data_IF_321053188972
#
_entry.id   IF_321053188972
#
_cell.length_a   1.000
_cell.length_b   1.000
_cell.length_c   1.000
_cell.angle_alpha   90.00
_cell.angle_beta   90.00
_cell.angle_gamma   90.00
#
_symmetry.space_group_name_H-M   'P 1'
#
loop_
_entity.id
_entity.type
_entity.pdbx_description
1 polymer ?
#
# COMPACT_ATOMS: atom_id res chain seq x y z
N UNK A 1 1.91 18.34 14.07
CA UNK A 1 1.53 17.26 12.95
C UNK A 1 0.96 17.36 11.49
N UNK A 2 0.03 18.99 11.46
CA UNK A 2 -0.08 19.44 10.03
C UNK A 2 1.60 19.39 9.50
N UNK A 3 2.23 20.56 10.14
CA UNK A 3 3.80 20.56 9.24
C UNK A 3 4.41 19.61 8.58
N UNK A 4 4.30 18.27 9.06
CA UNK A 4 5.16 16.87 8.71
C UNK A 4 4.23 16.60 7.57
N UNK A 5 3.04 16.64 8.07
CA UNK A 5 2.42 16.15 6.84
C UNK A 5 2.56 16.73 5.24
N UNK A 6 2.31 18.25 5.91
CA UNK A 6 2.28 18.90 4.64
C UNK A 6 3.91 18.47 4.17
N UNK A 7 5.05 18.72 4.74
CA UNK A 7 6.32 18.52 4.23
C UNK A 7 6.25 17.16 3.11
N UNK A 8 5.92 15.92 3.83
CA UNK A 8 5.79 14.94 3.24
C UNK A 8 5.01 14.84 1.70
N UNK A 9 4.05 15.62 1.46
CA UNK A 9 3.37 15.80 0.67
C UNK A 9 4.14 16.89 -0.48
N UNK A 10 5.15 17.67 0.08
CA UNK A 10 5.46 18.70 -1.16
C UNK A 10 6.58 17.36 -1.41
N UNK A 11 7.53 16.58 -0.86
CA UNK A 11 8.17 15.76 -1.54
C UNK A 11 7.65 14.62 -2.69
N UNK A 12 6.40 13.82 -2.33
CA UNK A 12 5.64 13.12 -2.89
C UNK A 12 5.32 14.26 -3.84
N UNK A 13 4.64 15.25 -4.11
CA UNK A 13 4.17 16.11 -5.45
C UNK A 13 6.05 16.88 -6.73
N UNK A 14 6.74 16.79 -5.63
CA UNK A 14 7.98 17.03 -6.15
C UNK A 14 8.28 16.11 -6.82
N UNK A 15 8.93 14.42 -6.25
CA UNK A 15 8.71 13.33 -7.18
C UNK A 15 7.87 13.00 -8.10
N UNK A 16 6.86 13.33 -8.25
CA UNK A 16 5.58 13.06 -9.41
C UNK A 16 5.36 13.94 -10.31
N UNK A 17 5.93 15.41 -9.91
CA UNK A 17 6.17 15.82 -10.74
C UNK A 17 7.44 15.74 -11.35
N UNK A 18 8.60 15.02 -11.45
CA UNK A 18 9.73 14.64 -11.85
C UNK A 18 9.26 14.29 -13.36
N UNK A 19 9.48 14.39 -14.39
CA UNK A 19 9.02 13.22 -15.73
C UNK A 19 9.86 12.30 -15.48
N UNK A 20 11.05 12.01 -15.68
CA UNK A 20 12.15 11.17 -15.73
C UNK A 20 11.20 9.43 -14.45
N UNK A 21 10.97 10.22 -13.19
CA UNK A 21 10.47 9.34 -12.10
C UNK A 21 9.32 8.96 -12.69
N UNK A 22 8.29 9.55 -13.04
CA UNK A 22 7.25 8.99 -12.89
C UNK A 22 6.70 8.24 -13.83
N UNK A 23 7.41 8.42 -15.23
CA UNK A 23 7.40 7.84 -16.32
C UNK A 23 7.45 6.09 -16.34
N UNK A 24 8.91 6.73 -15.74
CA UNK A 24 9.88 5.25 -15.44
C UNK A 24 9.23 4.42 -14.63
N UNK A 25 8.51 4.90 -13.37
CA UNK A 25 7.56 4.14 -12.21
C UNK A 25 6.56 3.37 -13.35
N UNK A 26 5.99 4.54 -14.13
CA UNK A 26 4.31 3.71 -14.73
C UNK A 26 5.36 2.88 -15.62
N UNK A 27 6.17 2.95 -16.62
CA UNK A 27 6.72 1.90 -17.12
C UNK A 27 6.89 0.36 -16.66
N UNK A 28 8.02 0.60 -15.36
CA UNK A 28 8.21 -0.56 -14.91
C UNK A 28 7.08 -1.23 -13.88
N UNK A 29 5.82 -0.21 -14.29
CA UNK A 29 4.48 -0.60 -12.90
C UNK A 29 4.03 -2.18 -14.22
N UNK A 30 3.99 -1.30 -14.95
CA UNK A 30 3.11 -1.91 -16.47
C UNK A 30 3.80 -3.60 -16.53
N UNK A 31 4.92 -3.02 -16.97
CA UNK A 31 5.72 -4.62 -17.36
C UNK A 31 5.78 -5.59 -15.62
N UNK A 32 5.69 -5.35 -14.76
CA UNK A 32 6.02 -6.14 -13.53
C UNK A 32 4.61 -7.10 -13.10
N UNK A 33 3.24 -5.69 -13.52
CA UNK A 33 2.34 -5.74 -12.87
C UNK A 33 0.98 -6.15 -14.04
N UNK A 34 1.50 -5.56 -14.98
CA UNK A 34 0.56 -5.60 -15.87
C UNK A 34 0.06 -7.12 -16.42
N UNK A 35 0.93 -8.30 -16.29
CA UNK A 35 0.25 -9.65 -16.92
C UNK A 35 -0.44 -10.13 -15.47
N UNK A 36 -0.61 -9.70 -14.06
CA UNK A 36 -1.13 -10.10 -13.06
C UNK A 36 -2.56 -9.11 -13.30
N UNK A 37 -2.61 -8.13 -13.14
CA UNK A 37 -4.09 -7.01 -13.90
C UNK A 37 -4.66 -8.16 -14.64
N UNK A 38 -4.01 -7.94 -15.73
CA UNK A 38 -4.72 -8.30 -16.96
C UNK A 38 -5.05 -9.98 -17.67
N UNK A 39 -4.39 -10.94 -16.48
CA UNK A 39 -4.77 -12.50 -16.32
C UNK A 39 -5.43 -13.08 -14.98
N UNK A 40 -5.91 -13.60 -15.37
CA UNK A 40 -6.87 -14.03 -13.58
C UNK A 40 -5.89 -15.45 -13.50
N UNK A 41 -4.92 -15.04 -12.32
CA UNK A 41 -4.55 -16.37 -11.43
C UNK A 41 -5.71 -17.02 -10.37
N UNK A 42 -5.82 -18.06 -10.90
CA UNK A 42 -6.62 -18.91 -9.59
C UNK A 42 -6.06 -19.14 -8.46
N UNK A 43 -6.01 -18.94 -7.26
CA UNK A 43 -4.80 -19.24 -5.50
C UNK A 43 -5.72 -19.96 -5.25
N UNK A 44 -5.62 -20.48 -4.65
CA UNK A 44 -5.95 -21.99 -3.78
C UNK A 44 -7.26 -21.53 -3.01
N UNK A 45 -6.90 -20.31 -2.42
CA UNK A 45 -7.91 -19.32 -1.01
C UNK A 45 -9.13 -19.26 -2.04
N UNK A 46 -9.13 -18.65 -3.50
CA UNK A 46 -9.95 -18.04 -4.76
C UNK A 46 -10.93 -19.41 -4.81
N UNK A 47 -10.29 -20.39 -4.58
CA UNK A 47 -11.35 -21.41 -5.41
C UNK A 47 -12.76 -21.22 -4.77
N UNK A 48 -12.83 -20.79 -3.46
CA UNK A 48 -13.97 -20.90 -2.48
C UNK A 48 -14.44 -19.34 -2.31
N UNK A 49 -14.10 -19.09 -3.80
CA UNK A 49 -14.41 -17.06 -3.50
C UNK A 49 -15.83 -16.85 -3.27
N UNK A 50 -16.74 -17.69 -3.79
CA UNK A 50 -18.02 -17.40 -4.14
C UNK A 50 -18.50 -17.65 -2.31
N UNK A 51 -17.98 -18.04 -1.21
CA UNK A 51 -18.21 -17.78 -0.16
C UNK A 51 -17.39 -16.79 0.22
N UNK A 52 -15.91 -16.43 -0.22
CA UNK A 52 -15.05 -15.44 0.88
C UNK A 52 -15.98 -13.88 0.40
N UNK A 53 -16.27 -13.43 -0.33
CA UNK A 53 -17.26 -12.20 -0.36
C UNK A 53 -18.47 -12.44 0.28
N UNK A 54 -18.62 -13.59 0.86
CA UNK A 54 -19.67 -13.28 2.07
C UNK A 54 -19.51 -12.62 3.64
N UNK A 55 -20.30 -11.28 4.40
CA UNK A 55 -19.79 -10.76 5.15
C UNK A 55 -19.53 -12.06 6.36
N UNK A 56 -20.20 -13.34 6.63
CA UNK A 56 -19.97 -14.03 7.22
C UNK A 56 -19.03 -14.78 7.34
N UNK A 57 -17.83 -15.37 6.31
CA UNK A 57 -17.05 -16.08 6.15
C UNK A 57 -15.51 -15.32 6.44
N UNK A 58 -15.47 -13.69 5.67
CA UNK A 58 -14.42 -12.78 6.89
C UNK A 58 -14.64 -12.28 7.81
N UNK A 59 -16.01 -12.19 8.82
CA UNK A 59 -16.02 -12.16 9.72
C UNK A 59 -15.91 -13.37 11.10
N UNK A 60 -16.11 -14.65 10.08
CA UNK A 60 -15.87 -15.76 11.29
C UNK A 60 -14.33 -16.38 11.03
N UNK A 61 -13.05 -15.32 10.12
CA UNK A 61 -11.96 -15.19 10.32
C UNK A 61 -11.21 -14.27 11.06
N UNK A 62 -11.95 -13.59 11.80
CA UNK A 62 -11.57 -12.02 12.81
C UNK A 62 -11.13 -11.21 11.55
N UNK A 63 -11.45 -11.04 10.49
CA UNK A 63 -10.71 -10.12 9.18
C UNK A 63 -12.32 -9.23 9.22
N UNK A 64 -12.24 -8.67 10.21
CA UNK A 64 -13.28 -6.97 10.30
C UNK A 64 -13.06 -5.72 9.34
N UNK A 65 -11.34 -5.48 9.87
CA UNK A 65 -10.98 -4.61 8.87
C UNK A 65 -11.18 -4.91 7.31
N UNK A 66 -10.82 -6.10 6.97
CA UNK A 66 -11.27 -6.37 5.12
C UNK A 66 -12.72 -6.42 5.21
N UNK A 67 -13.48 -6.87 5.81
CA UNK A 67 -15.01 -7.12 5.74
C UNK A 67 -15.26 -5.38 5.88
N UNK A 68 -14.78 -4.27 6.80
CA UNK A 68 -15.17 -2.78 6.73
C UNK A 68 -14.87 -2.27 5.73
N UNK A 69 -13.57 -2.24 4.76
CA UNK A 69 -12.73 -1.71 3.97
C UNK A 69 -13.52 -2.40 2.44
N UNK A 70 -14.03 -3.37 2.17
CA UNK A 70 -14.82 -4.19 1.18
C UNK A 70 -16.15 -3.12 1.33
N UNK A 71 -16.67 -3.65 2.55
CA UNK A 71 -18.09 -2.79 2.18
C UNK A 71 -18.16 -1.14 2.04
N UNK A 72 -17.03 -0.70 2.88
CA UNK A 72 -16.82 0.88 1.69
C UNK A 72 -16.79 0.96 0.55
N UNK A 73 -15.73 0.52 0.25
CA UNK A 73 -15.77 0.47 -1.42
C UNK A 73 -16.80 -0.50 -2.11
N UNK A 74 -18.11 -1.03 -1.35
CA UNK A 74 -18.96 -1.46 -2.41
C UNK A 74 -18.54 -2.38 -3.37
N UNK A 75 -17.94 -3.70 -2.34
CA UNK A 75 -17.21 -4.62 -3.05
C UNK A 75 -17.86 -6.18 -2.95
N UNK A 76 -19.18 -5.99 -3.12
CA UNK A 76 -19.47 -6.85 -2.80
C UNK A 76 -20.02 -8.45 -3.68
N UNK A 77 -19.72 -8.34 -5.39
CA UNK A 77 -19.47 -9.35 -5.91
C UNK A 77 -17.50 -9.03 -6.46
N UNK A 78 -17.08 -10.50 -6.39
CA UNK A 78 -15.58 -10.73 -7.31
C UNK A 78 -15.25 -10.18 -8.30
N UNK A 79 -14.91 -8.99 -8.18
CA UNK A 79 -14.39 -8.20 -9.30
C UNK A 79 -12.91 -8.64 -9.59
N UNK A 80 -11.83 -9.39 -10.06
CA UNK A 80 -10.95 -9.52 -10.35
C UNK A 80 -10.05 -8.86 -10.52
N UNK A 81 -10.61 -7.73 -12.23
CA UNK A 81 -9.63 -6.73 -12.70
C UNK A 81 -9.34 -5.51 -11.46
N UNK A 82 -10.29 -5.00 -10.84
CA UNK A 82 -10.47 -3.43 -9.89
C UNK A 82 -9.36 -4.38 -8.97
N UNK A 83 -10.25 -5.57 -8.05
CA UNK A 83 -9.09 -5.97 -6.97
C UNK A 83 -7.39 -5.82 -7.27
N UNK A 84 -7.34 -6.30 -8.33
CA UNK A 84 -5.87 -6.69 -8.82
C UNK A 84 -5.32 -4.99 -9.34
N UNK A 85 -6.50 -4.18 -10.18
CA UNK A 85 -5.54 -3.10 -10.27
C UNK A 85 -5.69 -1.67 -9.39
N UNK A 86 -6.39 -1.96 -8.15
CA UNK A 86 -6.24 -1.45 -6.88
C UNK A 86 -5.05 -1.93 -6.22
N UNK A 87 -4.86 -3.04 -6.12
CA UNK A 87 -3.69 -3.48 -5.51
C UNK A 87 -2.68 -2.53 -6.30
N UNK A 88 -2.51 -3.40 -7.77
CA UNK A 88 -1.06 -2.19 -8.40
C UNK A 88 -0.64 -1.40 -7.78
N UNK A 89 -2.08 -0.20 -8.34
CA UNK A 89 -1.89 1.13 -7.83
C UNK A 89 -1.21 1.54 -6.03
N UNK A 90 -1.96 0.74 -5.50
CA UNK A 90 -1.64 0.70 -4.05
C UNK A 90 -0.18 0.42 -3.51
N UNK A 91 0.41 -0.17 -4.44
CA UNK A 91 1.77 -0.96 -4.51
C UNK A 91 2.81 -0.05 -5.04
N UNK A 92 2.11 1.15 -5.80
CA UNK A 92 2.96 2.34 -6.46
C UNK A 92 2.49 3.88 -5.44
N UNK A 93 1.75 3.76 -5.13
CA UNK A 93 1.68 4.68 -4.02
C UNK A 93 2.30 4.35 -2.59
N UNK A 94 2.57 3.13 -2.42
CA UNK A 94 3.45 2.67 -1.30
C UNK A 94 4.46 3.08 -1.25
N UNK A 95 5.49 2.54 -2.91
CA UNK A 95 6.62 2.58 -3.38
C UNK A 95 6.92 4.16 -2.85
N UNK A 96 6.01 5.17 -3.42
CA UNK A 96 6.02 6.49 -3.83
C UNK A 96 6.07 7.19 -2.14
N UNK A 97 5.86 7.03 -1.31
CA UNK A 97 5.45 7.47 0.05
C UNK A 97 6.95 6.97 0.67
N UNK A 98 7.63 5.62 0.37
CA UNK A 98 8.43 5.22 1.19
C UNK A 98 9.76 6.29 0.07
N UNK A 99 9.69 6.33 -0.89
CA UNK A 99 10.64 7.34 -1.84
C UNK A 99 10.47 8.14 -0.89
N UNK A 100 9.49 9.00 -1.06
CA UNK A 100 9.10 10.56 -0.47
C UNK A 100 10.04 10.67 1.09
N UNK A 101 10.00 9.30 1.76
CA UNK A 101 10.52 9.64 3.04
C UNK A 101 12.15 9.62 2.94
N UNK A 102 12.24 8.73 1.97
CA UNK A 102 13.89 8.42 1.77
C UNK A 102 14.26 9.70 1.51
N UNK A 103 13.78 10.28 -0.13
CA UNK A 103 14.54 11.85 0.01
C UNK A 103 14.23 12.68 0.56
N UNK A 104 13.08 12.58 1.76
CA UNK A 104 13.67 14.20 2.82
C UNK A 104 14.36 13.97 3.73
N UNK A 105 14.65 12.48 4.43
CA UNK A 105 15.59 12.04 5.60
C UNK A 105 17.16 12.50 4.82
N UNK A 106 17.51 11.97 3.46
CA UNK A 106 18.74 11.68 3.23
C UNK A 106 18.91 13.34 2.49
N UNK A 107 18.04 14.49 2.21
CA UNK A 107 17.76 14.97 1.26
C UNK A 107 19.41 15.25 -0.07
N UNK A 108 18.81 14.30 -0.60
CA UNK A 108 19.30 13.69 -2.27
C UNK A 108 18.72 14.55 -2.91
N UNK A 109 19.78 14.78 -4.30
CA UNK A 109 19.00 16.01 -5.14
C UNK A 109 18.56 15.23 -6.38
N UNK A 110 19.49 13.97 -6.78
CA UNK A 110 19.35 13.10 -7.39
C UNK A 110 18.07 12.21 -7.20
N UNK A 111 17.27 12.15 -8.86
CA UNK A 111 16.48 11.20 -8.93
C UNK A 111 16.59 9.50 -8.70
N UNK A 112 17.91 9.66 -9.30
CA UNK A 112 17.81 8.26 -9.39
C UNK A 112 17.71 6.86 -8.80
N UNK A 113 17.67 7.41 -7.43
CA UNK A 113 18.23 6.82 -6.09
C UNK A 113 16.56 6.55 -5.91
N UNK A 114 15.94 6.87 -6.36
CA UNK A 114 14.02 6.88 -6.24
C UNK A 114 14.11 5.88 -7.16
N UNK A 115 14.38 6.24 -8.54
CA UNK A 115 13.66 5.46 -9.23
C UNK A 115 14.62 4.03 -8.95
N UNK A 116 15.35 3.92 -9.04
CA UNK A 116 16.39 2.08 -8.28
C UNK A 116 15.27 1.81 -7.04
N UNK A 117 15.15 2.21 -6.31
CA UNK A 117 14.75 1.61 -5.29
C UNK A 117 12.63 1.30 -5.30
N UNK A 118 12.08 2.29 -5.73
CA UNK A 118 10.86 2.05 -6.15
C UNK A 118 10.61 0.69 -7.46
N UNK A 119 11.98 0.97 -8.67
CA UNK A 119 11.45 0.17 -9.59
C UNK A 119 11.78 -1.37 -9.04
N UNK A 120 12.47 -1.35 -8.02
CA UNK A 120 13.09 -3.11 -7.27
C UNK A 120 12.01 -3.22 -6.17
N UNK A 121 11.38 -2.11 -5.89
CA UNK A 121 10.34 -2.96 -4.76
C UNK A 121 9.16 -3.38 -5.45
N UNK A 122 8.70 -2.48 -6.75
CA UNK A 122 7.22 -3.06 -7.62
C UNK A 122 7.67 -4.13 -8.34
N UNK A 123 9.34 -4.43 -8.34
CA UNK A 123 9.35 -5.68 -9.25
C UNK A 123 9.67 -6.73 -8.58
N UNK A 124 10.01 -6.55 -6.83
CA UNK A 124 10.13 -7.97 -6.16
C UNK A 124 9.18 -9.20 -6.43
N UNK A 125 9.62 -10.50 -6.51
CA UNK A 125 9.03 -11.29 -6.63
C UNK A 125 8.01 -11.16 -5.11
N UNK A 126 8.02 -11.21 -4.57
CA UNK A 126 8.10 -11.24 -3.07
C UNK A 126 6.22 -10.76 -2.98
N UNK A 127 6.58 -9.25 -3.90
CA UNK A 127 5.36 -8.19 -4.00
C UNK A 127 4.25 -9.01 -4.66
N UNK A 128 5.31 -9.32 -5.96
CA UNK A 128 3.94 -9.88 -7.25
C UNK A 128 3.42 -11.16 -6.56
N UNK A 129 3.68 -11.91 -5.22
CA UNK A 129 2.88 -13.29 -4.93
C UNK A 129 1.34 -12.52 -4.32
N UNK A 130 1.51 -11.20 -3.80
CA UNK A 130 0.59 -10.57 -3.22
C UNK A 130 -0.85 -11.06 -4.37
N UNK A 131 -0.79 -10.98 -5.77
CA UNK A 131 -1.94 -10.97 -6.76
C UNK A 131 -1.86 -12.69 -6.48
N UNK A 132 -1.18 -13.57 -5.84
CA UNK A 132 -2.03 -15.14 -5.67
C UNK A 132 -2.94 -14.87 -5.11
N UNK A 133 -3.24 -14.12 -3.88
CA UNK A 133 -4.30 -13.92 -3.03
C UNK A 133 -5.40 -12.87 -3.27
N UNK A 134 -5.66 -13.38 -4.50
CA UNK A 134 -6.59 -11.97 -4.73
C UNK A 134 -8.01 -11.11 -3.74
N UNK A 135 -8.71 -12.41 -3.01
CA UNK A 135 -9.83 -11.99 -2.09
C UNK A 135 -8.87 -11.27 -1.22
N UNK A 136 -7.70 -11.63 -0.81
CA UNK A 136 -7.22 -10.23 0.26
C UNK A 136 -6.07 -9.30 -0.33
N UNK A 137 -5.32 -9.09 -1.53
CA UNK A 137 -4.33 -8.26 -1.36
C UNK A 137 -4.57 -7.26 -1.50
N UNK A 138 -5.85 -6.19 -2.01
CA UNK A 138 -6.23 -5.08 -1.41
C UNK A 138 -6.11 -4.78 -0.09
N UNK A 139 -6.63 -5.57 1.38
CA UNK A 139 -6.30 -5.37 2.22
C UNK A 139 -5.10 -5.53 2.71
N UNK A 140 -4.27 -6.15 2.35
CA UNK A 140 -2.80 -6.21 2.76
C UNK A 140 -2.07 -4.89 2.25
N UNK A 141 -2.09 -4.81 0.68
CA UNK A 141 -1.73 -3.30 0.53
C UNK A 141 -1.59 -2.11 1.33
N UNK A 142 -3.20 -1.88 1.24
CA UNK A 142 -3.42 -0.88 2.46
C UNK A 142 -3.41 -0.40 4.15
N UNK A 143 -2.78 -2.18 4.80
CA UNK A 143 -2.69 -2.68 5.58
C UNK A 143 -1.01 -1.74 5.92
N UNK A 144 -0.25 -2.32 3.99
CA UNK A 144 1.22 -1.89 4.99
C UNK A 144 1.08 -0.77 4.49
N UNK A 145 0.01 -0.09 3.42
CA UNK A 145 0.04 1.65 3.32
C UNK A 145 -0.07 1.90 4.74
N UNK A 146 -0.87 1.76 5.57
CA UNK A 146 -1.25 2.36 7.30
C UNK A 146 0.17 1.92 8.00
N UNK A 147 0.55 1.04 8.35
CA UNK A 147 1.93 0.38 8.65
C UNK A 147 2.95 1.62 8.27
N UNK A 148 3.45 1.77 7.15
CA UNK A 148 4.56 3.00 6.76
C UNK A 148 4.24 3.64 6.86
N UNK A 149 2.87 4.41 7.44
CA UNK A 149 2.32 5.68 7.58
C UNK A 149 2.56 6.10 8.89
N UNK A 150 2.17 4.60 9.64
CA UNK A 150 2.28 5.05 11.32
C UNK A 150 3.92 4.50 11.77
N UNK A 151 4.66 4.04 11.04
CA UNK A 151 6.39 4.12 10.93
C UNK A 151 6.88 5.50 10.94
N UNK A 152 6.49 6.18 9.66
CA UNK A 152 6.80 7.63 9.60
C UNK A 152 6.25 8.27 10.78
N UNK A 153 5.05 8.28 11.21
CA UNK A 153 4.83 9.21 12.64
C UNK A 153 5.73 8.40 13.73
N UNK A 154 6.04 7.79 13.98
CA UNK A 154 6.71 6.64 14.91
C UNK A 154 7.92 7.43 14.74
N UNK A 155 8.76 7.77 13.76
CA UNK A 155 10.29 7.97 13.61
C UNK A 155 10.25 9.93 13.65
N UNK A 156 9.24 10.58 12.91
CA UNK A 156 9.03 11.85 13.05
C UNK A 156 8.97 11.95 14.49
N UNK A 157 7.67 11.69 15.46
CA UNK A 157 7.74 11.72 16.88
C UNK A 157 8.89 11.72 17.88
N UNK A 158 9.75 10.60 17.19
CA UNK A 158 10.64 9.68 18.21
C UNK A 158 11.78 10.86 18.04
N UNK A 159 11.66 11.36 17.05
CA UNK A 159 13.54 12.66 16.26
C UNK A 159 12.65 14.04 16.84
N UNK A 160 11.87 14.28 16.48
CA UNK A 160 11.87 15.59 16.16
C UNK A 160 10.33 16.38 17.49
N UNK A 161 9.28 15.38 17.72
CA UNK A 161 8.25 16.17 18.07
C UNK A 161 7.78 15.98 19.47
N UNK A 162 8.72 14.57 20.08
CA UNK A 162 8.27 13.89 21.17
C UNK A 162 7.14 13.93 22.36
N UNK A 163 6.13 13.51 21.26
CA UNK A 163 4.79 13.96 21.95
C UNK A 163 4.41 12.69 22.23
N UNK A 164 4.11 12.31 23.55
CA UNK A 164 3.47 11.01 24.29
C UNK A 164 2.15 10.58 23.77
N UNK A 165 1.12 11.26 23.29
CA UNK A 165 0.09 11.09 23.30
C UNK A 165 -0.19 10.98 21.65
N UNK A 166 0.66 10.89 20.54
CA UNK A 166 1.03 10.50 19.58
C UNK A 166 0.97 9.48 18.87
N UNK A 167 1.93 8.25 20.46
CA UNK A 167 1.79 6.86 20.52
C UNK A 167 0.26 6.07 20.51
N UNK A 168 0.14 6.62 21.15
CA UNK A 168 -1.68 5.92 21.57
C UNK A 168 -2.38 6.17 20.57
N UNK A 169 -2.36 7.16 19.42
CA UNK A 169 -2.79 6.93 18.35
C UNK A 169 -2.33 6.21 17.03
N UNK A 170 -1.14 6.16 17.07
CA UNK A 170 -0.69 5.43 16.68
C UNK A 170 -0.91 4.23 16.28
N UNK A 171 -0.77 3.73 18.03
CA UNK A 171 -1.44 2.84 18.24
C UNK A 171 -2.70 1.87 18.04
N UNK A 172 -3.86 2.77 18.12
CA UNK A 172 -4.59 2.67 17.16
C UNK A 172 -4.81 2.75 15.71
N UNK A 173 -4.48 3.06 15.57
CA UNK A 173 -3.65 3.03 14.05
C UNK A 173 -3.15 1.59 13.38
N UNK A 174 -2.42 1.15 14.28
CA UNK A 174 -1.99 -0.30 14.07
C UNK A 174 -3.12 -1.06 14.21
N UNK A 175 -4.09 -1.12 14.89
CA UNK A 175 -5.28 -2.07 15.05
C UNK A 175 -5.75 -2.56 13.47
N UNK A 176 -6.08 -1.52 12.79
CA UNK A 176 -6.83 -1.25 11.89
C UNK A 176 -6.04 -2.47 10.60
N UNK A 177 -4.51 -2.43 10.14
CA UNK A 177 -3.62 -3.71 9.61
C UNK A 177 -3.91 -4.85 10.18
N UNK A 178 -3.93 -4.58 11.95
CA UNK A 178 -4.02 -6.04 12.68
C UNK A 178 -5.57 -7.24 11.95
N UNK A 179 -6.68 -6.51 11.71
CA UNK A 179 -7.44 -6.72 11.57
C UNK A 179 -8.08 -7.32 10.50
N UNK A 180 -7.04 -6.61 9.63
CA UNK A 180 -7.22 -6.69 7.76
C UNK A 180 -6.50 -8.46 7.29
N UNK A 181 -5.27 -8.37 8.60
CA UNK A 181 -5.02 -9.75 8.37
C UNK A 181 -5.17 -10.85 9.59
#
# INVERSE_FOLDING_TARGET
>A
MKQIVKEYLIEIKDLLKNKKYLYTIIFISILSLGFAITHYSIGVDDLCLNRYVSDTYILSQKRWGTWLLYNMLNINEFSPFWLDFLTATGLVILAVIVSAFIKKETKEKSVLPYIIFSGVFISSPIINNFFMYQSTNLAIVISNIIIIICGILIYNNYFKCKRKWLYILIGIGMTIPIAMY
#
